data_IF_841346021627
#
_entry.id   IF_841346021627
#
_cell.length_a   1.000
_cell.length_b   1.000
_cell.length_c   1.000
_cell.angle_alpha   90.00
_cell.angle_beta   90.00
_cell.angle_gamma   90.00
#
_symmetry.space_group_name_H-M   'P 1'
#
loop_
_entity.id
_entity.type
_entity.pdbx_description
1 polymer ?
#
# COMPACT_ATOMS: atom_id res chain seq x y z
N UNK A 1 42.16 -6.92 -18.16
CA UNK A 1 41.33 -6.27 -18.54
C UNK A 1 40.64 -6.98 -16.96
N UNK A 2 40.02 -6.13 -16.34
CA UNK A 2 39.22 -6.55 -14.78
C UNK A 2 37.99 -6.87 -15.71
N UNK A 3 37.22 -7.63 -16.15
CA UNK A 3 35.64 -7.64 -16.18
C UNK A 3 34.69 -7.91 -14.95
N UNK A 4 34.57 -6.83 -14.88
CA UNK A 4 33.75 -6.95 -13.48
C UNK A 4 32.44 -7.51 -13.90
N UNK A 5 32.34 -8.93 -12.87
CA UNK A 5 31.41 -9.93 -12.45
C UNK A 5 29.71 -8.58 -13.16
N UNK A 6 29.17 -9.83 -13.72
CA UNK A 6 27.85 -9.03 -13.89
C UNK A 6 26.96 -8.78 -12.33
N UNK A 7 26.48 -7.82 -12.19
CA UNK A 7 25.77 -7.54 -10.80
C UNK A 7 24.60 -8.51 -10.18
N UNK A 8 24.91 -9.14 -8.97
CA UNK A 8 23.83 -10.32 -8.67
C UNK A 8 22.35 -9.88 -9.37
N UNK A 9 22.11 -10.66 -9.94
CA UNK A 9 20.43 -10.45 -10.21
C UNK A 9 19.24 -9.61 -8.89
N UNK A 10 19.23 -10.32 -7.91
CA UNK A 10 18.67 -9.80 -6.77
C UNK A 10 18.94 -8.23 -6.52
N UNK A 11 20.09 -7.80 -6.56
CA UNK A 11 20.61 -6.77 -6.32
C UNK A 11 19.87 -5.44 -7.83
N UNK A 12 20.15 -6.25 -8.80
CA UNK A 12 19.56 -5.71 -9.62
C UNK A 12 18.05 -5.21 -9.71
N UNK A 13 17.23 -6.50 -9.36
CA UNK A 13 15.57 -6.30 -8.45
C UNK A 13 15.35 -5.28 -7.48
N UNK A 14 16.32 -5.48 -6.83
CA UNK A 14 16.00 -4.16 -5.61
C UNK A 14 16.43 -2.99 -5.64
N UNK A 15 17.44 -2.60 -6.84
CA UNK A 15 17.50 -1.40 -7.12
C UNK A 15 16.58 -0.86 -8.07
N UNK A 16 15.62 -1.86 -8.84
CA UNK A 16 14.59 -1.06 -9.74
C UNK A 16 13.45 -1.47 -8.73
N UNK A 17 12.89 -1.86 -8.02
CA UNK A 17 12.29 -1.98 -6.46
C UNK A 17 12.24 -0.54 -6.04
N UNK A 18 13.32 -0.41 -6.10
CA UNK A 18 13.87 0.85 -5.22
C UNK A 18 13.05 2.13 -5.64
N UNK A 19 14.12 2.29 -7.37
CA UNK A 19 13.18 3.26 -7.96
C UNK A 19 12.05 3.75 -8.09
N UNK A 20 11.09 2.25 -8.66
CA UNK A 20 9.55 2.63 -8.39
C UNK A 20 9.34 3.00 -7.65
N UNK A 21 9.55 2.46 -5.90
CA UNK A 21 8.80 2.92 -4.82
C UNK A 21 9.37 4.55 -4.79
N UNK A 22 10.48 4.73 -5.03
CA UNK A 22 10.72 6.25 -4.92
C UNK A 22 9.63 7.11 -5.51
N UNK A 23 9.51 6.78 -6.96
CA UNK A 23 8.90 7.39 -8.20
C UNK A 23 7.12 7.80 -7.67
N UNK A 24 6.76 6.19 -7.14
CA UNK A 24 5.55 5.84 -6.03
C UNK A 24 5.48 7.44 -5.38
N UNK A 25 6.20 7.11 -4.33
CA UNK A 25 6.83 8.37 -2.83
C UNK A 25 6.28 9.36 -3.65
N UNK A 26 7.08 10.17 -4.16
CA UNK A 26 6.95 11.03 -4.85
C UNK A 26 5.25 11.76 -5.48
N UNK A 27 5.22 11.08 -6.57
CA UNK A 27 3.86 11.15 -6.74
C UNK A 27 2.94 11.21 -5.92
N UNK A 28 2.53 10.17 -5.36
CA UNK A 28 1.92 9.92 -3.67
C UNK A 28 1.59 11.47 -2.97
N UNK A 29 2.94 12.08 -2.61
CA UNK A 29 3.17 13.25 -1.69
C UNK A 29 2.80 14.46 -2.81
N UNK A 30 3.04 14.65 -4.02
CA UNK A 30 2.89 15.58 -4.75
C UNK A 30 1.11 15.94 -5.10
N UNK A 31 0.12 14.97 -4.49
CA UNK A 31 -0.75 14.65 -4.48
C UNK A 31 -1.66 15.05 -3.04
N UNK A 32 -0.64 15.18 -2.01
CA UNK A 32 -1.17 15.31 -0.85
C UNK A 32 -1.16 14.22 0.06
N UNK A 33 -0.79 12.84 -0.40
CA UNK A 33 -1.10 11.78 0.28
C UNK A 33 0.26 11.86 1.13
N UNK A 34 -0.25 10.60 2.14
CA UNK A 34 1.43 10.75 3.49
C UNK A 34 0.98 8.99 3.31
N UNK A 35 2.55 9.03 2.51
CA UNK A 35 2.93 7.40 2.90
C UNK A 35 3.58 7.03 4.09
N UNK A 36 3.85 6.01 4.81
CA UNK A 36 3.93 5.32 6.06
C UNK A 36 5.16 4.34 6.10
N UNK A 37 4.77 3.30 5.53
CA UNK A 37 5.71 2.50 5.41
C UNK A 37 6.28 1.86 3.92
N UNK A 38 7.22 1.46 3.75
CA UNK A 38 7.87 0.75 2.01
C UNK A 38 7.76 -0.38 2.77
N UNK A 39 7.79 -1.27 2.42
CA UNK A 39 8.19 -2.77 1.97
C UNK A 39 8.50 -3.22 0.70
N UNK A 40 9.64 -3.90 0.59
CA UNK A 40 10.45 -4.61 -0.80
C UNK A 40 10.96 -6.02 -0.31
N UNK A 41 10.42 -6.42 -0.45
CA UNK A 41 9.84 -7.96 -0.36
C UNK A 41 10.29 -9.48 -1.56
N UNK A 42 10.84 -8.60 -3.07
CA UNK A 42 11.52 -9.22 -4.15
C UNK A 42 9.85 -9.29 -4.29
N UNK A 43 9.04 -8.91 -4.90
CA UNK A 43 7.68 -9.42 -5.88
C UNK A 43 7.47 -8.11 -6.43
N UNK A 44 6.60 -6.76 -5.63
CA UNK A 44 6.56 -5.75 -6.02
C UNK A 44 6.07 -4.99 -4.38
N UNK A 45 6.98 -3.34 -4.80
CA UNK A 45 7.11 -2.93 -3.40
C UNK A 45 5.58 -2.28 -3.18
N UNK A 46 5.61 -2.36 -1.79
CA UNK A 46 4.29 -2.13 -1.18
C UNK A 46 4.21 -1.16 -0.44
N UNK A 47 3.47 0.28 -0.40
CA UNK A 47 3.55 1.27 0.02
C UNK A 47 2.18 1.54 0.96
N UNK A 48 2.13 1.47 2.29
CA UNK A 48 1.18 1.88 2.83
C UNK A 48 0.97 3.33 3.36
N UNK A 49 0.20 4.03 3.12
CA UNK A 49 -0.24 4.89 3.48
C UNK A 49 -1.35 5.88 4.32
N UNK A 50 -1.38 6.56 4.56
CA UNK A 50 -2.80 7.39 5.66
C UNK A 50 -4.15 7.45 4.79
N UNK A 51 -5.33 6.74 5.48
CA UNK A 51 -6.08 7.09 4.58
C UNK A 51 -6.68 8.03 3.74
N UNK A 52 -6.38 8.08 2.10
CA UNK A 52 -6.28 8.92 1.37
C UNK A 52 -8.20 9.85 1.80
N UNK A 53 -8.12 11.08 1.89
CA UNK A 53 -8.61 11.64 1.42
C UNK A 53 -10.18 11.29 0.18
N UNK A 54 -11.43 11.85 0.63
CA UNK A 54 -12.47 12.00 -0.09
C UNK A 54 -12.18 12.27 -1.28
N UNK A 55 -11.69 13.37 -1.57
CA UNK A 55 -11.07 13.86 -3.35
C UNK A 55 -9.64 13.12 -3.67
N UNK A 56 -9.19 12.22 -2.91
CA UNK A 56 -8.25 12.18 -3.77
C UNK A 56 -8.24 11.58 -5.45
N UNK A 57 -7.77 10.94 -5.88
CA UNK A 57 -7.49 10.40 -7.18
C UNK A 57 -7.10 8.86 -6.86
N UNK A 58 -6.69 8.10 -5.16
CA UNK A 58 -6.82 7.10 -5.21
C UNK A 58 -8.30 6.19 -5.50
N UNK A 59 -8.50 5.24 -6.04
CA UNK A 59 -9.67 4.23 -5.71
C UNK A 59 -8.68 3.19 -5.46
N UNK A 60 -9.38 2.66 -4.83
CA UNK A 60 -8.82 1.05 -3.99
C UNK A 60 -9.68 -0.25 -4.08
N UNK A 61 -9.15 -0.94 -4.28
CA UNK A 61 -10.31 -1.86 -4.59
C UNK A 61 -10.23 -2.76 -3.06
N UNK A 62 -10.98 -3.79 -2.49
CA UNK A 62 -11.07 -4.74 -1.42
C UNK A 62 -9.86 -5.47 -1.19
N UNK A 63 -8.90 -5.43 -0.74
CA UNK A 63 -7.55 -6.52 -0.54
C UNK A 63 -7.73 -7.54 0.50
N UNK A 64 -8.29 -6.42 1.53
CA UNK A 64 -8.08 -7.82 2.73
C UNK A 64 -9.27 -7.48 3.67
N UNK A 65 -9.62 -7.86 4.50
CA UNK A 65 -10.98 -7.57 5.72
C UNK A 65 -10.92 -8.62 7.06
N UNK A 66 -10.35 -7.69 7.84
CA UNK A 66 -10.13 -8.55 9.26
C UNK A 66 -10.71 -7.60 10.38
N UNK A 67 -11.76 -9.14 11.07
CA UNK A 67 -12.57 -8.39 12.66
C UNK A 67 -11.49 -8.93 13.59
N UNK A 68 -11.32 -7.27 14.34
CA UNK A 68 -10.50 -8.12 15.36
C UNK A 68 -11.54 -6.90 16.31
N UNK A 69 -12.03 -8.01 17.24
CA UNK A 69 -12.60 -7.60 18.78
C UNK A 69 -13.68 -6.89 18.06
N UNK A 70 -14.41 -5.89 18.32
CA UNK A 70 -15.63 -4.84 17.85
C UNK A 70 -14.82 -3.73 16.55
N UNK A 71 -14.27 -4.17 16.09
CA UNK A 71 -13.29 -3.21 14.95
C UNK A 71 -13.61 -4.18 13.92
N UNK A 72 -13.96 -3.82 12.64
CA UNK A 72 -13.55 -4.25 11.13
C UNK A 72 -12.57 -3.48 10.35
N UNK A 73 -11.77 -4.15 10.62
CA UNK A 73 -10.33 -3.30 9.76
C UNK A 73 -10.57 -3.70 8.12
N UNK A 74 -10.38 -2.40 6.92
CA UNK A 74 -10.43 -3.51 5.55
C UNK A 74 -8.92 -2.55 5.48
N UNK A 75 -8.70 -3.45 4.10
CA UNK A 75 -7.58 -3.15 3.59
C UNK A 75 -7.63 -2.60 2.29
N UNK A 76 -7.31 -1.67 1.93
CA UNK A 76 -7.84 -1.00 0.78
C UNK A 76 -6.31 -1.08 -0.44
N UNK A 77 -6.34 -1.52 -1.46
CA UNK A 77 -5.42 -1.84 -2.30
C UNK A 77 -5.46 -1.26 -3.77
N UNK A 78 -4.11 -0.44 -4.31
CA UNK A 78 -4.45 -0.01 -5.30
C UNK A 78 -2.61 -0.14 -6.34
N UNK A 79 -2.93 0.14 -7.55
CA UNK A 79 -1.24 0.15 -8.44
C UNK A 79 -1.46 1.57 -8.40
N UNK A 80 0.04 1.81 -8.47
CA UNK A 80 0.61 3.00 -8.87
C UNK A 80 1.79 3.01 -9.27
N UNK A 81 2.32 3.48 -9.88
CA UNK A 81 3.84 3.81 -10.53
C UNK A 81 4.47 1.78 -10.39
N UNK A 82 4.05 0.61 -10.81
CA UNK A 82 4.57 -0.42 -10.85
C UNK A 82 4.47 -0.69 -9.27
N UNK A 83 4.14 -0.26 -7.99
CA UNK A 83 3.79 -0.27 -6.67
C UNK A 83 2.74 -0.60 -6.12
N UNK A 84 2.41 -1.86 -5.06
CA UNK A 84 1.01 -1.52 -4.49
C UNK A 84 0.81 -0.71 -3.31
N UNK A 85 -0.42 0.20 -3.64
CA UNK A 85 -0.77 1.00 -2.41
C UNK A 85 -1.31 0.74 -1.50
N UNK A 86 -1.53 0.80 -0.11
CA UNK A 86 -1.87 0.26 0.72
C UNK A 86 -2.61 1.39 1.98
N UNK A 87 -3.69 1.04 2.37
CA UNK A 87 -4.55 1.88 3.38
C UNK A 87 -5.78 1.34 4.27
N UNK A 88 -5.69 1.34 5.78
CA UNK A 88 -6.64 0.64 6.37
C UNK A 88 -7.65 1.37 6.62
N UNK A 89 -8.62 1.09 6.60
CA UNK A 89 -10.34 2.30 7.34
C UNK A 89 -10.85 0.69 8.21
N UNK A 90 -11.51 1.42 9.45
CA UNK A 90 -11.48 0.97 10.67
C UNK A 90 -13.00 1.07 10.44
N UNK A 91 -14.12 0.74 10.83
CA UNK A 91 -15.15 0.54 11.45
C UNK A 91 -16.05 -0.39 12.63
N UNK A 92 -16.54 0.65 13.23
CA UNK A 92 -17.09 -0.06 14.45
C UNK A 92 -18.09 -1.27 14.14
N UNK A 93 -17.92 -2.50 14.91
CA UNK A 93 -19.05 -3.52 14.38
C UNK A 93 -20.22 -3.08 15.01
N UNK A 94 -21.17 -1.93 14.76
CA UNK A 94 -22.19 -1.93 15.16
C UNK A 94 -22.86 -3.22 15.29
N UNK A 95 -23.32 -3.30 16.83
CA UNK A 95 -23.80 -4.38 17.39
C UNK A 95 -25.29 -4.36 16.50
N UNK A 96 -25.84 -5.08 15.77
CA UNK A 96 -26.99 -4.98 15.31
C UNK A 96 -28.19 -4.63 16.53
N UNK A 97 -28.59 -3.25 16.46
CA UNK A 97 -29.66 -3.22 17.41
C UNK A 97 -30.51 -4.59 16.51
N UNK A 98 -31.32 -5.24 17.31
CA UNK A 98 -32.10 -5.99 17.30
C UNK A 98 -33.35 -5.51 17.73
N UNK A 99 -33.69 -4.22 16.71
CA UNK A 99 -34.63 -3.80 17.19
C UNK A 99 -36.04 -4.60 16.53
N UNK A 100 -36.95 -5.04 17.67
CA UNK A 100 -37.90 -5.36 17.68
C UNK A 100 -38.88 -6.07 16.48
N UNK A 101 -39.48 -7.61 17.10
CA UNK A 101 -41.13 -7.83 17.28
C UNK A 101 -40.99 -8.87 18.41
#
# INVERSE_FOLDING_TARGET
MISNPPLNPACHRFNHALKDAMAAVHHLSDHGLKPLCIRIDGRRPVIVIEPPPYTSFLRGGLHARIRVNNVVRTTLATSVHGCQVEWQIEAPLQAQAVGDV
#
